data_IF_491175870874
#
_entry.id   IF_491175870874
#
_cell.length_a   1.000
_cell.length_b   1.000
_cell.length_c   1.000
_cell.angle_alpha   90.00
_cell.angle_beta   90.00
_cell.angle_gamma   90.00
#
_symmetry.space_group_name_H-M   'P 1'
#
loop_
_entity.id
_entity.type
_entity.pdbx_description
1 polymer ?
#
# COMPACT_ATOMS: atom_id res chain seq x y z
N UNK A 1 -3.13 -28.69 7.95
CA UNK A 1 -2.89 -27.92 6.97
C UNK A 1 -1.86 -28.76 6.01
N UNK A 2 -1.77 -28.95 4.99
CA UNK A 2 -0.94 -29.26 3.90
C UNK A 2 0.30 -28.02 3.64
N UNK A 3 0.94 -28.25 3.08
CA UNK A 3 2.43 -27.43 2.60
C UNK A 3 1.61 -26.32 1.58
N UNK A 4 0.49 -26.67 0.32
CA UNK A 4 0.29 -25.99 -0.40
C UNK A 4 -0.86 -25.01 0.32
N UNK A 5 -1.64 -25.24 1.08
CA UNK A 5 -2.33 -24.68 2.03
C UNK A 5 -1.62 -23.85 2.50
N UNK A 6 -0.32 -23.57 3.46
CA UNK A 6 0.38 -22.34 3.67
C UNK A 6 0.77 -21.84 2.74
N UNK A 7 1.37 -22.05 1.78
CA UNK A 7 1.89 -21.00 0.43
C UNK A 7 0.62 -20.15 0.29
N UNK A 8 -0.53 -21.19 -0.06
CA UNK A 8 -1.69 -19.99 -0.86
C UNK A 8 -1.86 -19.41 0.46
N UNK A 9 -2.10 -19.58 1.48
CA UNK A 9 -2.31 -18.43 2.66
C UNK A 9 -1.15 -17.32 2.83
N UNK A 10 0.22 -17.60 2.48
CA UNK A 10 1.09 -16.32 2.39
C UNK A 10 0.53 -16.08 1.17
N UNK A 11 0.38 -16.22 -0.19
CA UNK A 11 0.32 -15.65 -1.29
C UNK A 11 -0.84 -14.98 -0.88
N UNK A 12 -1.65 -15.20 -0.37
CA UNK A 12 -2.72 -13.52 -0.04
C UNK A 12 -2.32 -12.63 0.79
N UNK A 13 -1.87 -13.09 1.74
CA UNK A 13 -1.38 -12.46 2.55
C UNK A 13 -0.30 -11.10 1.90
N UNK A 14 0.50 -11.34 1.25
CA UNK A 14 1.52 -10.90 0.31
C UNK A 14 0.94 -9.93 -0.57
N UNK A 15 -0.26 -10.77 -1.26
CA UNK A 15 -1.14 -10.13 -2.00
C UNK A 15 -1.33 -8.98 -1.53
N UNK A 16 -2.65 -8.88 -0.27
CA UNK A 16 -2.90 -7.60 0.18
C UNK A 16 -1.96 -6.70 0.65
N UNK A 17 -0.88 -7.12 1.55
CA UNK A 17 0.41 -6.33 1.68
C UNK A 17 0.85 -5.44 0.63
N UNK A 18 1.11 -5.81 -0.52
CA UNK A 18 1.73 -5.28 -1.72
C UNK A 18 0.34 -4.54 -2.26
N UNK A 19 -0.99 -4.68 -2.51
CA UNK A 19 -2.27 -3.41 -2.85
C UNK A 19 -1.92 -2.47 -1.99
N UNK A 20 -2.36 -3.05 -0.31
CA UNK A 20 -1.83 -1.68 0.58
C UNK A 20 -0.72 -0.57 0.27
N UNK A 21 0.19 -1.54 0.19
CA UNK A 21 1.07 -0.52 -0.25
C UNK A 21 1.62 0.00 -1.40
N UNK A 22 0.81 -0.27 -2.88
CA UNK A 22 0.83 0.00 -4.12
C UNK A 22 -0.06 1.25 -4.11
N UNK A 23 -1.17 1.19 -2.91
CA UNK A 23 -2.06 2.69 -3.47
C UNK A 23 -1.51 3.57 -2.77
N UNK A 24 -1.44 3.52 -1.22
CA UNK A 24 -0.40 4.18 -0.39
C UNK A 24 0.93 5.62 -1.72
N UNK A 25 1.62 4.66 -1.88
CA UNK A 25 2.84 5.01 -2.51
C UNK A 25 3.10 5.49 -3.83
N UNK A 26 2.17 4.90 -4.47
CA UNK A 26 2.49 5.09 -6.07
C UNK A 26 1.75 6.32 -6.41
N UNK A 27 0.38 6.90 -5.88
CA UNK A 27 0.52 8.19 -5.82
C UNK A 27 1.52 9.54 -5.54
N UNK A 28 2.55 8.68 -4.51
CA UNK A 28 3.46 9.98 -3.81
C UNK A 28 4.60 9.77 -4.53
N UNK A 29 4.56 8.43 -5.36
CA UNK A 29 5.75 8.22 -6.70
C UNK A 29 5.89 8.99 -7.79
N UNK A 30 4.00 8.89 -8.46
CA UNK A 30 4.27 9.87 -9.57
C UNK A 30 4.42 11.61 -8.72
N UNK A 31 4.06 11.71 -8.04
CA UNK A 31 4.05 13.10 -7.94
C UNK A 31 5.99 13.39 -7.13
N UNK A 32 6.61 12.71 -6.91
CA UNK A 32 7.69 12.48 -6.34
C UNK A 32 8.51 12.88 -7.89
N UNK A 33 8.60 12.08 -8.98
CA UNK A 33 8.33 12.20 -10.60
C UNK A 33 8.30 12.97 -11.07
N UNK A 34 7.58 13.72 -10.55
CA UNK A 34 7.33 15.15 -11.68
C UNK A 34 7.98 16.17 -10.84
N UNK A 35 7.74 15.92 -9.33
CA UNK A 35 8.91 16.97 -8.93
C UNK A 35 10.19 16.88 -9.02
N UNK A 36 10.47 15.73 -9.84
CA UNK A 36 11.97 15.35 -9.56
C UNK A 36 12.64 15.92 -11.05
N UNK A 37 11.39 15.97 -12.04
CA UNK A 37 11.59 16.16 -13.66
C UNK A 37 11.57 18.00 -13.46
N UNK A 38 10.65 18.57 -13.04
CA UNK A 38 10.60 19.95 -12.01
C UNK A 38 11.76 20.99 -11.62
N UNK A 39 12.53 20.07 -10.92
CA UNK A 39 13.73 20.53 -9.99
C UNK A 39 14.75 20.61 -11.15
N UNK A 40 14.99 19.43 -12.10
CA UNK A 40 16.08 18.80 -12.75
C UNK A 40 15.97 19.87 -14.19
N UNK A 41 14.88 20.58 -14.32
CA UNK A 41 14.42 21.59 -15.80
C UNK A 41 14.87 22.69 -15.35
N UNK A 42 14.58 23.00 -14.31
CA UNK A 42 14.89 24.79 -13.27
C UNK A 42 16.40 24.89 -12.68
N UNK A 43 16.42 23.44 -12.41
CA UNK A 43 18.37 23.40 -11.73
C UNK A 43 18.29 23.63 -10.54
N UNK A 44 16.83 23.49 -9.99
CA UNK A 44 16.63 23.64 -8.03
C UNK A 44 17.02 22.50 -7.68
N UNK A 45 17.73 22.59 -6.42
CA UNK A 45 18.14 21.58 -5.87
C UNK A 45 17.93 21.97 -4.12
N UNK A 46 17.12 21.96 -3.84
CA UNK A 46 16.29 22.12 -2.97
C UNK A 46 15.46 21.33 -2.22
N UNK A 47 16.14 20.66 -1.50
CA UNK A 47 15.99 18.90 -0.67
C UNK A 47 14.32 19.26 -0.49
N UNK A 48 14.03 19.96 0.37
CA UNK A 48 12.35 20.04 0.69
C UNK A 48 11.47 20.46 0.08
N UNK A 49 11.70 20.84 -0.94
CA UNK A 49 10.84 21.39 -2.53
C UNK A 49 10.24 19.94 -2.94
N UNK A 50 11.11 18.72 -2.87
CA UNK A 50 10.98 17.50 -3.09
C UNK A 50 10.61 16.80 -2.24
N UNK A 51 10.32 17.14 -0.85
CA UNK A 51 9.32 15.89 0.49
C UNK A 51 8.23 16.71 0.53
N UNK A 52 8.31 17.96 0.41
CA UNK A 52 6.48 18.38 1.27
C UNK A 52 5.71 18.34 0.19
N UNK A 53 5.87 18.22 -1.14
CA UNK A 53 4.30 17.23 -2.07
C UNK A 53 4.03 15.92 -1.66
N UNK A 54 4.97 15.27 -2.03
CA UNK A 54 5.21 14.36 -1.21
C UNK A 54 4.35 13.48 -0.64
N UNK A 55 4.75 13.99 0.83
CA UNK A 55 3.88 14.03 1.84
C UNK A 55 2.37 14.50 1.89
N UNK A 56 1.96 15.72 1.57
CA UNK A 56 0.36 15.95 1.15
C UNK A 56 0.15 14.76 0.56
N UNK A 57 0.60 14.78 -0.42
CA UNK A 57 0.23 13.32 -1.45
C UNK A 57 -0.56 12.01 -1.09
N UNK A 58 0.60 11.65 0.03
CA UNK A 58 0.50 10.84 1.03
C UNK A 58 -0.24 10.84 1.80
N UNK A 59 -1.22 11.80 2.41
CA UNK A 59 -2.02 12.27 3.51
C UNK A 59 -3.20 12.66 2.93
N UNK A 60 -3.35 12.38 1.54
CA UNK A 60 -4.57 12.77 1.25
C UNK A 60 -4.62 10.94 0.53
N UNK A 61 -3.74 10.26 -0.05
CA UNK A 61 -4.15 9.73 -0.17
C UNK A 61 -4.41 8.47 0.48
N UNK A 62 -4.29 8.28 2.00
CA UNK A 62 -4.47 7.97 3.32
C UNK A 62 -6.28 8.73 3.47
N UNK A 63 -6.48 9.88 3.26
CA UNK A 63 -7.64 10.16 3.84
C UNK A 63 -8.84 9.53 2.90
N UNK A 64 -8.28 9.54 1.77
CA UNK A 64 -9.56 9.09 0.83
C UNK A 64 -9.18 7.39 0.99
N UNK A 65 -8.58 7.08 0.91
CA UNK A 65 -8.11 5.38 0.59
C UNK A 65 -8.55 4.71 1.53
N UNK A 66 -8.14 5.55 3.04
CA UNK A 66 -8.23 4.71 4.55
C UNK A 66 -9.19 4.43 4.56
N UNK A 67 -10.67 4.18 4.41
CA UNK A 67 -11.81 3.48 4.91
C UNK A 67 -12.00 2.27 4.26
N UNK A 68 -11.64 2.16 2.40
CA UNK A 68 -11.21 1.01 1.71
C UNK A 68 -10.15 0.10 1.93
N UNK A 69 -8.97 0.70 2.37
CA UNK A 69 -7.60 -0.38 3.02
C UNK A 69 -8.18 -0.85 3.96
N UNK A 70 -8.90 -0.22 5.05
CA UNK A 70 -8.98 -0.99 6.54
C UNK A 70 -10.63 -1.73 6.46
N UNK A 71 -11.29 -1.56 5.37
CA UNK A 71 -12.44 -3.02 5.19
C UNK A 71 -11.42 -3.77 4.40
N UNK A 72 -10.79 -3.86 3.49
CA UNK A 72 -10.03 -4.77 2.99
C UNK A 72 -9.30 -5.60 3.68
N UNK A 73 -8.90 -5.27 4.75
CA UNK A 73 -7.59 -5.26 6.07
C UNK A 73 -8.81 -6.61 6.73
N UNK A 74 -9.67 -5.52 6.95
CA UNK A 74 -11.11 -6.37 7.76
C UNK A 74 -11.54 -7.45 7.08
N UNK A 75 -12.14 -7.46 6.04
CA UNK A 75 -12.29 -8.78 5.07
C UNK A 75 -11.55 -9.78 4.99
N UNK A 76 -10.12 -9.90 4.79
CA UNK A 76 -8.87 -10.59 4.65
C UNK A 76 -9.17 -10.90 6.43
N UNK A 77 -9.09 -9.98 7.15
CA UNK A 77 -8.85 -10.66 8.81
C UNK A 77 -10.20 -11.72 9.50
N UNK A 78 -11.09 -11.40 8.99
CA UNK A 78 -12.36 -12.46 9.12
C UNK A 78 -12.61 -13.35 8.24
N UNK A 79 -12.43 -13.24 7.13
CA UNK A 79 -11.91 -14.54 5.82
C UNK A 79 -10.90 -15.06 6.71
N UNK A 80 -9.88 -14.43 6.79
CA UNK A 80 -8.84 -15.95 7.60
C UNK A 80 -8.83 -16.64 8.98
N UNK A 81 -10.06 -15.72 10.09
CA UNK A 81 -10.67 -16.23 11.06
C UNK A 81 -11.81 -17.20 10.83
N UNK A 82 -12.56 -17.28 10.08
CA UNK A 82 -13.82 -18.34 9.88
C UNK A 82 -13.11 -19.38 8.83
N UNK A 83 -11.59 -19.33 8.49
CA UNK A 83 -11.32 -20.41 7.82
C UNK A 83 -10.56 -21.75 8.80
N UNK A 84 -9.77 -20.62 9.77
CA UNK A 84 -9.02 -21.21 10.48
C UNK A 84 -9.51 -23.30 11.30
N UNK A 85 -10.85 -22.97 11.88
CA UNK A 85 -11.43 -24.52 12.08
C UNK A 85 -11.38 -25.89 11.08
N UNK A 86 -11.43 -24.94 9.89
CA UNK A 86 -11.35 -26.09 8.53
C UNK A 86 -10.03 -26.18 8.65
N UNK A 87 -8.84 -25.66 8.69
CA UNK A 87 -7.46 -25.39 8.28
C UNK A 87 -6.91 -26.97 9.19
N UNK A 88 -7.57 -26.82 10.53
CA UNK A 88 -7.44 -27.63 11.29
C UNK A 88 -7.76 -28.88 11.61
N UNK A 89 -9.37 -29.05 10.86
CA UNK A 89 -9.82 -30.36 10.87
C UNK A 89 -9.33 -31.08 9.52
#
# INVERSE_FOLDING_TARGET
MTPEVAVDLFRSALWLTTLMVAVLVVPSLLVGLLVAIFQAATQINEQTLSFLPRLLVMLITLIVGGPWLVQKFMEYMTGLYSSIPHLIG
#
